data_IF_738999873332
#
_entry.id   IF_738999873332
#
_cell.length_a   1.000
_cell.length_b   1.000
_cell.length_c   1.000
_cell.angle_alpha   90.00
_cell.angle_beta   90.00
_cell.angle_gamma   90.00
#
_symmetry.space_group_name_H-M   'P 1'
#
loop_
_entity.id
_entity.type
_entity.pdbx_description
1 polymer ?
#
# COMPACT_ATOMS: atom_id res chain seq x y z
N UNK A 1 22.63 -9.87 22.55
CA UNK A 1 21.38 -9.76 23.63
C UNK A 1 21.97 -10.01 25.12
N UNK A 2 21.69 -9.24 26.42
CA UNK A 2 22.35 -9.77 27.34
C UNK A 2 21.48 -10.49 27.72
N UNK A 3 21.45 -11.44 28.75
CA UNK A 3 20.13 -12.93 29.17
C UNK A 3 19.84 -11.99 30.31
N UNK A 4 20.55 -11.50 31.37
CA UNK A 4 20.06 -10.87 32.41
C UNK A 4 19.10 -9.66 31.63
N UNK A 5 19.02 -8.75 31.11
CA UNK A 5 17.95 -7.92 30.53
C UNK A 5 17.12 -8.44 29.60
N UNK A 6 16.89 -9.44 28.92
CA UNK A 6 16.33 -10.22 28.16
C UNK A 6 14.73 -11.17 29.38
N UNK A 7 15.38 -11.12 30.57
CA UNK A 7 14.60 -12.01 31.78
C UNK A 7 13.90 -10.56 32.35
N UNK A 8 14.37 -9.84 33.16
CA UNK A 8 14.51 -8.66 33.48
C UNK A 8 13.14 -8.36 32.61
N UNK A 9 13.12 -7.88 31.45
CA UNK A 9 11.90 -7.32 30.62
C UNK A 9 10.59 -8.15 30.55
N UNK A 10 10.88 -9.44 30.07
CA UNK A 10 9.93 -10.33 30.42
C UNK A 10 9.22 -10.77 31.66
N UNK A 11 10.02 -10.84 33.17
CA UNK A 11 9.26 -10.52 34.07
C UNK A 11 8.29 -9.15 34.17
N UNK A 12 9.05 -8.06 33.70
CA UNK A 12 7.91 -7.07 33.75
C UNK A 12 6.52 -7.14 32.67
N UNK A 13 7.03 -7.07 31.62
CA UNK A 13 5.71 -7.39 30.89
C UNK A 13 4.84 -8.48 30.95
N UNK A 14 5.15 -9.57 31.67
CA UNK A 14 4.45 -10.94 32.19
C UNK A 14 3.66 -9.97 33.48
N UNK A 15 4.05 -9.83 34.08
CA UNK A 15 3.40 -8.91 35.67
C UNK A 15 2.46 -7.96 34.86
N UNK A 16 2.74 -6.99 33.86
CA UNK A 16 1.47 -6.63 33.33
C UNK A 16 0.37 -6.95 32.41
N UNK A 17 0.78 -8.19 32.04
CA UNK A 17 0.29 -9.12 31.12
C UNK A 17 -0.02 -10.63 31.50
N UNK A 18 -0.46 -10.69 32.29
CA UNK A 18 -0.43 -12.05 32.97
C UNK A 18 -1.09 -13.16 31.83
N UNK A 19 -1.93 -12.49 31.44
CA UNK A 19 -3.16 -13.39 30.71
C UNK A 19 -2.66 -13.36 28.96
N UNK A 20 -1.29 -13.08 28.54
CA UNK A 20 -1.13 -13.11 27.41
C UNK A 20 0.09 -13.98 27.01
N UNK A 21 -0.37 -15.19 25.90
CA UNK A 21 0.02 -16.32 25.51
C UNK A 21 1.43 -16.17 24.89
N UNK A 22 1.69 -14.66 24.56
CA UNK A 22 3.34 -14.58 23.85
C UNK A 22 3.59 -12.97 24.31
N UNK A 23 4.98 -12.93 24.67
CA UNK A 23 5.33 -11.61 25.09
C UNK A 23 6.48 -11.30 23.73
N UNK A 24 5.63 -10.02 22.49
CA UNK A 24 6.76 -9.74 21.61
C UNK A 24 7.91 -8.86 22.22
N UNK A 25 9.26 -8.88 21.80
CA UNK A 25 10.49 -8.39 21.79
C UNK A 25 10.76 -7.64 21.11
N UNK A 26 10.90 -6.47 20.72
CA UNK A 26 11.76 -5.68 19.19
C UNK A 26 13.14 -5.80 19.32
N UNK A 27 13.66 -6.54 18.30
CA UNK A 27 15.25 -7.05 18.26
C UNK A 27 16.08 -6.36 17.43
N UNK A 28 15.13 -5.48 16.25
CA UNK A 28 15.76 -4.86 15.66
C UNK A 28 15.15 -4.02 14.60
N UNK A 29 15.67 -2.69 14.66
CA UNK A 29 14.81 -1.88 13.36
C UNK A 29 16.09 -1.85 12.13
N UNK A 30 15.57 -2.01 11.04
CA UNK A 30 16.80 -1.92 9.82
C UNK A 30 16.02 -1.14 8.73
N UNK A 31 16.65 -0.70 7.75
CA UNK A 31 15.91 0.17 6.06
C UNK A 31 16.35 -1.23 5.51
N UNK A 32 15.88 -1.34 4.27
CA UNK A 32 15.88 -1.46 3.55
C UNK A 32 16.60 -0.63 2.10
N UNK A 33 17.63 -0.92 1.31
CA UNK A 33 17.69 -0.20 0.40
C UNK A 33 16.95 0.12 -0.92
N UNK A 34 16.51 0.71 -1.65
CA UNK A 34 15.65 0.68 -2.82
C UNK A 34 16.59 1.04 -4.12
N UNK A 35 15.95 0.55 -5.11
CA UNK A 35 16.71 0.84 -6.75
C UNK A 35 15.83 1.27 -7.42
N UNK A 36 14.81 2.23 -6.81
CA UNK A 36 13.98 2.97 -7.31
C UNK A 36 12.39 2.31 -7.50
N UNK A 37 12.00 1.89 -8.83
CA UNK A 37 10.69 1.42 -9.16
C UNK A 37 10.73 -0.42 -9.48
N UNK A 38 11.91 -0.46 -9.60
CA UNK A 38 12.26 -2.05 -9.32
C UNK A 38 12.00 -2.41 -8.01
N UNK A 39 12.48 -1.84 -6.89
CA UNK A 39 12.01 -2.10 -5.64
C UNK A 39 10.43 -1.72 -5.13
N UNK A 40 9.48 -1.37 -5.81
CA UNK A 40 8.44 -1.21 -5.67
C UNK A 40 7.16 -2.71 -6.21
N UNK A 41 6.50 -3.01 -4.93
CA UNK A 41 5.75 -4.14 -5.46
C UNK A 41 4.29 -3.79 -6.41
N UNK A 42 4.68 -2.70 -6.12
CA UNK A 42 2.82 -2.11 -7.34
C UNK A 42 3.50 -0.98 -7.57
N UNK A 43 3.86 -0.67 -9.12
CA UNK A 43 4.32 0.47 -10.18
C UNK A 43 2.76 1.19 -10.18
N UNK A 44 2.65 2.48 -10.19
CA UNK A 44 1.74 3.44 -10.25
C UNK A 44 2.07 4.66 -11.33
N UNK A 45 0.83 4.85 -11.92
CA UNK A 45 1.24 6.00 -12.95
C UNK A 45 -0.30 6.77 -13.35
N UNK A 46 -0.53 7.85 -13.05
CA UNK A 46 -1.49 8.61 -12.28
C UNK A 46 -1.80 10.21 -12.96
N UNK A 47 -2.72 9.87 -14.07
CA UNK A 47 -2.87 11.31 -14.83
C UNK A 47 -3.97 11.49 -14.77
N UNK A 48 -4.66 13.13 -14.58
CA UNK A 48 -5.10 14.03 -14.18
C UNK A 48 -5.71 15.29 -15.75
N UNK A 49 -6.76 15.13 -16.34
CA UNK A 49 -7.06 15.56 -17.17
C UNK A 49 -8.43 16.47 -16.86
N UNK A 50 -8.48 17.57 -16.98
CA UNK A 50 -9.91 18.31 -16.79
C UNK A 50 -10.04 19.79 -17.32
N UNK A 51 -11.49 19.99 -17.30
CA UNK A 51 -11.64 21.45 -18.11
C UNK A 51 -12.14 22.22 -16.49
N UNK A 52 -12.81 23.23 -17.05
CA UNK A 52 -14.07 24.14 -16.07
C UNK A 52 -14.84 23.02 -15.32
N UNK A 53 -15.41 21.95 -16.14
CA UNK A 53 -16.86 21.67 -15.76
C UNK A 53 -16.70 20.17 -15.94
N UNK A 54 -15.50 19.40 -15.83
CA UNK A 54 -15.10 18.08 -15.46
C UNK A 54 -13.94 17.86 -15.82
N UNK A 55 -13.22 17.08 -14.37
CA UNK A 55 -12.03 16.44 -14.12
C UNK A 55 -11.90 14.76 -14.65
N UNK A 56 -11.24 14.52 -15.30
CA UNK A 56 -10.91 12.58 -15.32
C UNK A 56 -9.92 12.16 -14.59
N UNK A 57 -9.78 11.49 -13.72
CA UNK A 57 -8.93 10.50 -13.24
C UNK A 57 -8.54 9.53 -13.72
N UNK A 58 -7.11 8.68 -14.29
CA UNK A 58 -7.03 7.32 -14.67
C UNK A 58 -5.78 7.29 -13.81
N UNK A 59 -6.02 5.84 -13.47
CA UNK A 59 -4.97 5.32 -12.07
C UNK A 59 -4.12 4.10 -13.09
N UNK A 60 -3.35 3.77 -13.54
CA UNK A 60 -2.75 2.60 -14.26
C UNK A 60 -1.50 1.77 -13.04
N UNK A 61 -1.81 1.00 -12.57
CA UNK A 61 -1.06 0.06 -11.67
C UNK A 61 -0.64 -1.60 -12.45
N UNK A 62 0.46 -1.58 -11.90
CA UNK A 62 1.27 -2.94 -12.34
C UNK A 62 1.70 -3.78 -11.22
N UNK A 63 1.29 -4.55 -10.45
CA UNK A 63 2.11 -5.72 -9.90
C UNK A 63 3.59 -6.09 -10.48
N UNK A 64 4.07 -5.97 -9.42
CA UNK A 64 6.45 -6.17 -9.58
C UNK A 64 6.31 -7.33 -8.72
N UNK A 65 6.51 -8.24 -9.79
CA UNK A 65 7.56 -9.81 -8.88
C UNK A 65 8.90 -9.29 -8.88
N UNK A 66 9.55 -8.69 -9.29
CA UNK A 66 11.19 -8.00 -8.88
C UNK A 66 11.11 -7.80 -7.93
N UNK A 67 10.35 -6.68 -7.23
CA UNK A 67 10.83 -5.83 -6.18
C UNK A 67 10.79 -7.29 -4.49
N UNK A 68 10.02 -8.49 -5.12
CA UNK A 68 9.98 -9.23 -3.76
C UNK A 68 11.07 -10.62 -4.44
N UNK A 69 11.79 -10.97 -3.10
CA UNK A 69 12.41 -12.57 -3.50
C UNK A 69 12.04 -13.51 -3.56
N UNK A 70 10.83 -13.43 -3.25
CA UNK A 70 9.65 -14.66 -3.07
C UNK A 70 8.13 -14.31 -3.67
N UNK A 71 8.00 -13.70 -5.12
CA UNK A 71 6.37 -13.33 -5.33
C UNK A 71 5.27 -13.79 -4.31
N UNK A 72 5.24 -12.69 -3.90
CA UNK A 72 3.48 -12.67 -2.90
C UNK A 72 2.02 -12.13 -3.44
N UNK A 73 1.11 -12.71 -2.85
CA UNK A 73 0.06 -11.69 -3.44
C UNK A 73 0.11 -10.24 -2.50
N UNK A 74 -0.43 -8.93 -2.64
CA UNK A 74 -0.95 -8.26 -2.23
C UNK A 74 -2.20 -8.22 -2.23
N UNK A 75 -2.74 -8.14 -0.80
CA UNK A 75 -4.01 -8.01 -0.50
C UNK A 75 -4.76 -6.91 -0.34
N UNK A 76 -6.01 -6.58 0.56
CA UNK A 76 -6.44 -5.77 1.22
C UNK A 76 -5.98 -4.22 0.16
N UNK A 77 -5.80 -3.94 -0.83
CA UNK A 77 -5.63 -3.22 -1.83
C UNK A 77 -6.72 -1.42 -1.55
N UNK A 78 -6.19 -0.80 -1.38
CA UNK A 78 -6.99 0.61 -1.27
C UNK A 78 -6.83 1.86 -1.89
N UNK A 79 -6.93 2.22 -3.26
CA UNK A 79 -6.38 3.56 -3.62
C UNK A 79 -7.27 4.58 -3.50
N UNK A 80 -6.35 5.80 -2.85
CA UNK A 80 -7.98 6.99 -2.40
C UNK A 80 -7.00 7.95 -3.18
N UNK A 81 -7.96 8.92 -3.77
CA UNK A 81 -7.59 9.97 -4.00
C UNK A 81 -8.54 11.06 -3.77
N UNK A 82 -7.91 12.76 -3.75
CA UNK A 82 -8.78 13.59 -2.99
C UNK A 82 -9.11 14.38 -4.64
N UNK A 83 -10.30 14.82 -4.74
CA UNK A 83 -10.63 15.35 -5.82
C UNK A 83 -11.77 16.46 -5.48
N UNK A 84 -10.69 17.87 -5.48
CA UNK A 84 -11.35 19.23 -5.37
C UNK A 84 -12.79 20.01 -6.46
N UNK A 85 -12.62 21.30 -6.38
CA UNK A 85 -13.79 21.61 -7.70
C UNK A 85 -15.60 21.85 -7.59
N UNK A 86 -15.34 21.19 -6.20
CA UNK A 86 -17.26 20.92 -5.97
C UNK A 86 -17.67 20.16 -6.94
N UNK A 87 -17.35 18.60 -6.61
CA UNK A 87 -18.05 17.53 -7.40
C UNK A 87 -19.87 17.28 -7.46
N UNK A 88 -20.48 17.53 -8.45
CA UNK A 88 -21.65 17.87 -8.60
C UNK A 88 -22.28 16.33 -8.68
N UNK A 89 -21.39 16.02 -9.44
CA UNK A 89 -22.00 14.14 -10.12
C UNK A 89 -20.37 13.76 -10.42
N UNK A 90 -20.80 12.52 -9.73
CA UNK A 90 -19.40 11.44 -10.57
C UNK A 90 -20.55 10.61 -12.04
N UNK A 91 -19.87 10.77 -12.80
CA UNK A 91 -20.35 10.64 -14.12
C UNK A 91 -19.84 8.77 -14.37
N UNK A 92 -18.85 8.73 -14.51
CA UNK A 92 -18.10 7.29 -14.68
C UNK A 92 -17.13 6.90 -13.69
N UNK A 93 -17.21 5.82 -13.21
CA UNK A 93 -16.12 4.81 -12.57
C UNK A 93 -16.21 3.07 -13.12
N UNK A 94 -14.65 2.87 -13.44
CA UNK A 94 -14.28 1.88 -13.51
C UNK A 94 -13.14 1.16 -13.56
N UNK A 95 -12.71 0.21 -12.80
CA UNK A 95 -13.90 -0.35 -12.11
C UNK A 95 -15.17 0.20 -11.07
N UNK A 96 -16.35 -0.46 -10.60
CA UNK A 96 -16.54 0.54 -9.21
C UNK A 96 -16.03 1.06 -8.26
N UNK A 97 -16.03 2.00 -7.89
CA UNK A 97 -15.40 2.99 -6.59
C UNK A 97 -16.70 3.29 -5.43
N UNK A 98 -16.02 3.94 -4.72
CA UNK A 98 -17.01 4.66 -3.34
C UNK A 98 -16.45 5.42 -3.71
N UNK A 99 -17.48 6.96 -3.49
CA UNK A 99 -17.11 8.41 -3.02
C UNK A 99 -17.67 8.47 -2.07
N UNK A 100 -17.09 9.79 -1.42
CA UNK A 100 -17.33 10.06 0.13
C UNK A 100 -17.05 11.76 -0.41
N UNK A 101 -18.76 12.32 -0.25
CA UNK A 101 -18.46 13.54 -0.67
C UNK A 101 -17.86 14.29 0.37
N UNK A 102 -18.20 13.85 2.11
CA UNK A 102 -17.52 14.78 3.19
C UNK A 102 -16.29 14.97 3.07
N UNK A 103 -15.67 13.89 3.18
CA UNK A 103 -14.14 14.07 2.57
C UNK A 103 -13.61 14.18 1.36
N UNK A 104 -14.22 14.61 0.13
CA UNK A 104 -14.14 14.58 -1.57
C UNK A 104 -13.47 13.32 -1.69
N UNK A 105 -13.71 12.32 -1.57
CA UNK A 105 -12.45 11.36 -1.78
C UNK A 105 -12.82 10.00 -2.74
N UNK A 106 -12.63 9.79 -3.68
CA UNK A 106 -13.10 8.50 -4.66
C UNK A 106 -12.07 7.60 -3.74
N UNK A 107 -12.69 6.06 -3.88
CA UNK A 107 -11.57 4.61 -3.09
C UNK A 107 -12.18 3.65 -3.66
N UNK A 108 -11.36 3.22 -4.31
CA UNK A 108 -11.21 1.94 -5.13
C UNK A 108 -10.65 0.71 -4.14
N UNK A 109 -10.77 -0.39 -4.00
CA UNK A 109 -10.39 -1.86 -3.23
C UNK A 109 -10.56 -2.98 -4.06
N UNK A 110 -9.37 -3.59 -4.27
CA UNK A 110 -9.05 -4.52 -4.69
C UNK A 110 -8.71 -5.71 -3.68
N UNK A 111 -9.15 -6.90 -4.21
CA UNK A 111 -8.84 -7.82 -2.67
C UNK A 111 -7.65 -8.56 -2.45
N UNK A 112 -6.90 -8.70 -3.86
CA UNK A 112 -6.32 -9.05 -4.24
C UNK A 112 -5.56 -9.14 -5.50
N UNK A 113 -4.21 -8.89 -5.69
CA UNK A 113 -3.46 -8.70 -6.81
C UNK A 113 -2.15 -9.31 -6.95
N UNK A 114 -2.02 -10.28 -7.84
CA UNK A 114 -0.81 -11.35 -8.19
C UNK A 114 -0.61 -10.91 -9.53
N UNK A 115 1.07 -12.17 -9.68
CA UNK A 115 0.85 -12.23 -11.65
C UNK A 115 -0.31 -13.21 -12.02
N UNK A 116 -1.03 -14.43 -10.89
CA UNK A 116 -1.82 -14.78 -11.92
C UNK A 116 -3.74 -14.09 -11.48
N UNK A 117 -3.41 -12.64 -11.57
CA UNK A 117 -4.59 -12.29 -11.72
C UNK A 117 -5.29 -11.76 -12.87
N UNK A 118 -6.22 -11.27 -13.59
CA UNK A 118 -6.22 -10.65 -14.58
C UNK A 118 -5.39 -9.84 -15.02
N UNK A 119 -4.90 -10.13 -16.50
CA UNK A 119 -3.75 -8.94 -17.33
C UNK A 119 -2.35 -9.01 -16.65
N UNK A 120 -2.16 -10.28 -15.33
CA UNK A 120 -1.05 -10.46 -15.07
C UNK A 120 -0.39 -9.81 -13.71
N UNK A 121 -1.82 -8.87 -13.33
CA UNK A 121 -1.42 -7.75 -12.26
C UNK A 121 -1.27 -6.51 -12.83
N UNK A 122 -1.60 -6.44 -13.89
CA UNK A 122 -1.55 -5.37 -14.49
C UNK A 122 -3.39 -4.12 -14.73
N UNK A 123 -3.64 -3.38 -14.38
CA UNK A 123 -5.07 -2.65 -14.82
C UNK A 123 -5.21 -0.99 -14.45
N UNK A 124 -5.99 -0.39 -14.74
CA UNK A 124 -6.37 0.74 -14.78
C UNK A 124 -7.83 1.30 -14.10
N UNK A 125 -7.93 2.17 -13.21
CA UNK A 125 -9.14 2.92 -12.60
C UNK A 125 -9.35 4.28 -13.43
N UNK A 126 -10.33 4.70 -13.58
CA UNK A 126 -10.60 5.55 -14.51
C UNK A 126 -12.09 6.38 -13.48
N UNK A 127 -12.23 7.13 -12.84
CA UNK A 127 -12.94 8.44 -13.36
C UNK A 127 -13.39 9.60 -14.07
N UNK A 128 -14.64 9.42 -13.87
CA UNK A 128 -14.80 11.11 -14.45
C UNK A 128 -15.83 11.88 -13.61
N UNK A 129 -15.55 12.81 -12.90
CA UNK A 129 -16.02 14.27 -12.53
C UNK A 129 -16.66 15.14 -12.66
N UNK A 130 -18.14 15.43 -12.52
CA UNK A 130 -18.89 17.13 -12.81
C UNK A 130 -18.73 17.85 -11.63
N UNK A 131 -17.91 19.01 -11.97
CA UNK A 131 -17.21 20.30 -11.05
C UNK A 131 -18.44 21.04 -11.29
N UNK A 132 -18.49 22.12 -10.12
CA UNK A 132 -19.05 23.50 -10.21
C UNK A 132 -18.02 24.26 -10.63
N UNK A 133 -17.13 24.16 -10.04
CA UNK A 133 -15.60 25.09 -10.18
C UNK A 133 -14.51 24.14 -10.49
N UNK A 134 -14.15 23.72 -11.41
CA UNK A 134 -12.89 23.23 -12.15
C UNK A 134 -12.25 24.22 -12.80
N UNK A 135 -10.44 23.66 -12.91
CA UNK A 135 -10.36 22.59 -13.14
C UNK A 135 -10.06 21.66 -12.20
N UNK A 136 -10.15 20.59 -11.28
CA UNK A 136 -9.54 20.18 -10.41
C UNK A 136 -8.26 19.95 -10.09
N UNK A 137 -7.58 20.39 -9.08
CA UNK A 137 -6.34 20.27 -8.65
C UNK A 137 -5.95 18.85 -8.94
N UNK A 138 -4.63 18.13 -9.33
CA UNK A 138 -4.35 17.09 -8.96
C UNK A 138 -3.79 16.74 -7.77
N UNK A 139 -4.53 15.21 -7.02
CA UNK A 139 -3.82 15.67 -5.88
C UNK A 139 -2.79 14.12 -5.53
N UNK A 140 -2.61 14.09 -4.44
CA UNK A 140 -1.70 12.55 -4.44
C UNK A 140 -2.71 11.45 -3.99
N UNK A 141 -2.38 10.47 -5.04
CA UNK A 141 -2.68 9.17 -4.78
C UNK A 141 -2.14 8.82 -3.66
N UNK A 142 -3.20 7.98 -2.84
CA UNK A 142 -3.10 7.42 -1.56
C UNK A 142 -3.06 5.98 -1.95
N UNK A 143 -2.10 4.88 -1.57
CA UNK A 143 -2.37 3.34 -1.74
C UNK A 143 -1.88 2.73 -0.42
N UNK A 144 -2.57 1.58 -0.37
CA UNK A 144 -2.36 0.92 1.18
C UNK A 144 -2.61 -0.69 0.74
N UNK A 145 -1.92 -1.38 1.28
CA UNK A 145 -2.20 -2.82 0.90
C UNK A 145 -0.84 -3.85 1.60
N UNK A 146 -1.30 -5.14 2.38
CA UNK A 146 -1.12 -5.44 2.73
C UNK A 146 0.23 -7.52 1.71
N UNK A 147 0.68 -8.28 2.80
CA UNK A 147 1.74 -8.85 1.80
C UNK A 147 2.34 -9.62 2.98
N UNK A 148 1.89 -11.26 2.96
CA UNK A 148 2.02 -12.24 4.15
C UNK A 148 3.16 -13.51 3.18
N UNK A 149 3.79 -13.90 3.78
CA UNK A 149 4.52 -14.81 3.11
C UNK A 149 6.07 -14.48 2.58
N UNK A 150 6.26 -13.03 2.39
CA UNK A 150 7.50 -12.56 2.18
C UNK A 150 8.05 -11.12 2.71
N UNK A 151 9.25 -10.92 2.35
CA UNK A 151 10.30 -9.20 2.92
C UNK A 151 10.13 -8.91 1.91
N UNK A 152 10.19 -7.60 1.73
CA UNK A 152 11.12 -6.50 0.36
C UNK A 152 13.03 -6.46 0.69
N UNK A 153 13.01 -6.82 1.52
CA UNK A 153 14.77 -7.21 2.29
C UNK A 153 15.15 -8.31 1.57
N UNK A 154 14.44 -9.90 1.55
CA UNK A 154 15.05 -10.98 1.49
C UNK A 154 15.57 -11.36 2.51
N UNK A 155 16.15 -10.44 3.49
CA UNK A 155 16.42 -11.35 4.92
C UNK A 155 15.74 -12.21 5.39
N UNK A 156 16.33 -13.03 5.85
CA UNK A 156 16.34 -14.21 6.83
C UNK A 156 16.26 -14.61 8.39
N UNK A 157 16.12 -15.15 9.07
CA UNK A 157 16.30 -15.45 10.62
C UNK A 157 17.06 -16.84 11.12
N UNK A 158 18.37 -17.14 11.58
CA UNK A 158 18.97 -18.44 11.53
C UNK A 158 19.15 -18.87 13.28
N UNK A 159 18.97 -19.54 13.77
CA UNK A 159 19.26 -19.45 15.87
C UNK A 159 20.55 -20.50 15.13
N UNK A 160 21.50 -19.92 16.40
CA UNK A 160 22.70 -20.34 16.11
C UNK A 160 22.45 -21.33 17.97
N UNK A 161 22.97 -22.42 17.86
CA UNK A 161 23.08 -23.52 19.26
C UNK A 161 21.57 -24.27 19.28
N UNK A 162 21.64 -24.99 20.32
CA UNK A 162 20.46 -25.81 20.49
C UNK A 162 19.47 -25.49 21.74
N UNK A 163 20.03 -24.81 22.36
CA UNK A 163 18.76 -24.04 23.63
C UNK A 163 17.46 -23.67 23.32
N UNK A 164 17.69 -23.40 21.95
CA UNK A 164 16.30 -22.98 21.97
C UNK A 164 15.68 -23.55 20.24
N UNK A 165 14.46 -23.47 19.68
CA UNK A 165 13.84 -23.92 18.67
C UNK A 165 13.26 -22.05 18.31
N UNK A 166 13.39 -22.17 16.45
CA UNK A 166 12.23 -21.34 15.99
C UNK A 166 11.23 -21.93 15.90
N UNK A 167 9.82 -21.68 16.49
CA UNK A 167 8.26 -22.11 15.95
C UNK A 167 7.79 -21.93 14.91
N UNK A 168 7.77 -20.79 14.66
CA UNK A 168 7.19 -19.72 13.58
C UNK A 168 7.95 -18.59 12.63
N UNK A 169 8.36 -18.74 11.91
CA UNK A 169 8.89 -17.51 11.41
C UNK A 169 7.79 -17.00 10.47
N UNK A 170 7.18 -15.60 10.93
CA UNK A 170 6.18 -14.97 9.82
C UNK A 170 7.14 -13.73 9.29
N UNK A 171 6.76 -14.03 7.91
CA UNK A 171 7.22 -12.84 7.06
C UNK A 171 6.24 -11.77 6.48
N UNK A 172 5.90 -10.48 6.75
CA UNK A 172 4.87 -9.75 5.96
C UNK A 172 5.50 -8.56 5.82
N UNK A 173 4.87 -7.83 4.69
CA UNK A 173 4.56 -6.36 4.62
C UNK A 173 3.90 -5.65 3.94
N UNK A 174 3.58 -4.24 4.51
CA UNK A 174 2.42 -4.04 4.15
C UNK A 174 3.04 -2.25 3.57
N UNK A 175 2.03 -1.13 3.00
CA UNK A 175 2.56 -0.49 2.58
C UNK A 175 1.76 0.45 3.72
N UNK A 176 2.21 1.29 3.89
CA UNK A 176 1.68 2.79 4.55
C UNK A 176 0.54 3.36 3.67
N UNK A 177 1.25 4.61 3.36
CA UNK A 177 0.42 5.79 2.76
C UNK A 177 1.57 5.54 1.20
N UNK A 178 1.54 4.68 0.58
CA UNK A 178 2.32 5.41 -1.15
C UNK A 178 1.58 6.17 -1.45
N UNK A 179 2.72 7.28 -1.96
CA UNK A 179 1.94 8.64 -2.59
C UNK A 179 2.77 8.20 -3.88
N UNK A 180 1.69 8.68 -5.00
CA UNK A 180 2.38 8.32 -6.65
C UNK A 180 1.64 9.92 -6.65
N UNK A 181 3.46 10.34 -7.55
CA UNK A 181 3.50 11.83 -8.23
C UNK A 181 2.39 11.92 -9.72
N UNK A 182 1.74 12.96 -9.53
CA UNK A 182 0.75 13.64 -10.65
C UNK A 182 1.55 14.27 -11.62
N UNK A 183 1.40 13.75 -12.54
CA UNK A 183 1.92 14.44 -14.40
C UNK A 183 0.45 15.17 -14.54
N UNK A 184 0.47 16.38 -14.87
CA UNK A 184 -0.40 17.47 -15.70
C UNK A 184 -0.16 16.86 -16.96
N UNK A 185 -1.01 16.38 -17.64
CA UNK A 185 -0.87 16.32 -18.79
C UNK A 185 -1.98 17.55 -19.55
N UNK A 186 -0.89 18.85 -19.56
CA UNK A 186 -1.88 19.76 -20.54
C UNK A 186 -1.84 19.37 -21.78
N UNK A 187 -3.45 19.38 -22.30
CA UNK A 187 -3.42 19.18 -23.27
C UNK A 187 -3.15 20.65 -24.74
N UNK A 188 -2.45 20.96 -24.83
CA UNK A 188 -1.89 22.12 -25.88
C UNK A 188 -2.56 21.35 -27.10
N UNK A 189 -3.84 22.27 -27.44
CA UNK A 189 -4.26 22.14 -28.86
C UNK A 189 -3.44 24.16 -29.22
#
# INVERSE_FOLDING_TARGET
>A
VKMSNLLSHLKKVAEQRPQATYYNVDMLKYQVSTQGIQSTPLNLAVSWRGDASSTDLRIDYKYSTEAMPTPTPLTNIHFMAAVDGGVNKLQAMLPPATWNPETQKITWKIPELSQRSENGGVGALLARFQLAEGPSRPSQLAVQFTSEGSTLSGCDFQLVGSGYRLSLVKKRFSAGILLAGCYLCHSHE
#
